data_IF_739114112357
#
_entry.id   IF_739114112357
#
_cell.length_a   1.000
_cell.length_b   1.000
_cell.length_c   1.000
_cell.angle_alpha   90.00
_cell.angle_beta   90.00
_cell.angle_gamma   90.00
#
_symmetry.space_group_name_H-M   'P 1'
#
loop_
_entity.id
_entity.type
_entity.pdbx_description
1 polymer ?
#
# COMPACT_ATOMS: atom_id res chain seq x y z
N UNK A 1 -4.17 -8.50 23.02
CA UNK A 1 -3.01 -8.37 24.08
C UNK A 1 -2.56 -6.66 24.62
N UNK A 2 -2.50 -6.97 25.57
CA UNK A 2 -2.06 -5.46 25.92
C UNK A 2 -0.60 -5.55 25.76
N UNK A 3 0.47 -5.21 24.99
CA UNK A 3 1.98 -5.63 25.22
C UNK A 3 2.53 -4.06 25.64
N UNK A 4 2.16 -2.94 25.88
CA UNK A 4 2.87 -1.98 25.91
C UNK A 4 1.62 -0.65 26.42
N UNK A 5 1.99 0.42 26.78
CA UNK A 5 1.08 1.63 27.13
C UNK A 5 0.56 2.11 25.85
N UNK A 6 0.79 1.85 24.84
CA UNK A 6 0.30 1.93 23.63
C UNK A 6 0.51 1.25 22.20
N UNK A 7 -0.06 0.61 21.61
CA UNK A 7 -0.15 -0.43 20.60
C UNK A 7 -0.36 0.57 19.25
N UNK A 8 0.28 1.03 18.00
CA UNK A 8 0.42 1.92 17.08
C UNK A 8 0.77 0.46 15.64
N UNK A 9 -0.60 1.12 14.98
CA UNK A 9 -0.11 0.45 13.15
C UNK A 9 -0.30 2.06 12.49
N UNK A 10 0.59 1.51 11.28
CA UNK A 10 1.00 2.29 9.89
C UNK A 10 0.12 1.55 8.92
N UNK A 11 -0.59 1.91 8.37
CA UNK A 11 -1.39 1.83 7.21
C UNK A 11 -1.49 2.59 6.06
N UNK A 12 -1.48 2.17 4.83
CA UNK A 12 -1.28 3.67 3.41
C UNK A 12 -2.41 3.69 2.90
N UNK A 13 -3.36 4.37 3.70
CA UNK A 13 -4.39 4.84 3.21
C UNK A 13 -5.15 6.16 4.02
N UNK A 14 -5.72 6.76 3.55
CA UNK A 14 -6.32 7.85 4.63
C UNK A 14 -7.64 7.54 5.42
N UNK A 15 -7.65 6.87 6.23
CA UNK A 15 -8.87 6.07 7.26
C UNK A 15 -9.96 7.08 7.41
N UNK A 16 -11.03 6.36 7.55
CA UNK A 16 -11.79 5.04 7.31
C UNK A 16 -11.47 4.63 5.78
N UNK A 17 -11.25 5.35 4.79
CA UNK A 17 -10.99 4.90 3.58
C UNK A 17 -9.87 4.09 3.28
N UNK A 18 -10.17 2.79 2.68
CA UNK A 18 -8.85 1.83 2.20
C UNK A 18 -8.37 1.21 3.44
N UNK A 19 -9.22 0.65 4.44
CA UNK A 19 -9.06 -0.36 5.31
C UNK A 19 -8.58 -1.65 4.93
N UNK A 20 -8.19 -3.14 5.25
CA UNK A 20 -8.13 -4.06 4.97
C UNK A 20 -6.67 -4.03 4.39
N UNK A 21 -6.02 -4.80 2.89
CA UNK A 21 -5.07 -5.61 2.55
C UNK A 21 -4.82 -4.71 1.78
N UNK A 22 -2.87 -4.46 1.30
CA UNK A 22 -2.74 -4.16 0.16
C UNK A 22 -3.06 -2.63 -0.33
N UNK A 23 -3.42 -1.52 0.75
CA UNK A 23 -3.86 -0.26 0.36
C UNK A 23 -3.01 0.07 -0.64
N UNK A 24 -2.06 0.21 -0.63
CA UNK A 24 -1.02 0.74 -1.15
C UNK A 24 -0.98 0.36 -2.83
N UNK A 25 -1.23 -0.82 -3.04
CA UNK A 25 -0.96 -1.73 -4.27
C UNK A 25 -2.48 -1.21 -5.09
N UNK A 26 -3.63 -1.29 -4.53
CA UNK A 26 -4.72 -0.91 -4.77
C UNK A 26 -5.02 0.45 -5.32
N UNK A 27 -4.38 1.71 -4.41
CA UNK A 27 -4.46 3.03 -4.48
C UNK A 27 -3.35 3.00 -6.10
N UNK A 28 -2.19 2.50 -6.29
CA UNK A 28 -1.48 2.51 -7.31
C UNK A 28 -2.54 2.07 -8.42
N UNK A 29 -3.05 0.68 -8.59
CA UNK A 29 -3.74 0.81 -9.59
C UNK A 29 -4.93 0.98 -9.67
N UNK A 30 -5.42 2.49 -9.24
CA UNK A 30 -6.56 3.40 -9.36
C UNK A 30 -6.22 4.49 -9.87
N UNK A 31 -4.26 4.41 -10.22
CA UNK A 31 -3.95 5.78 -10.86
C UNK A 31 -3.00 6.80 -9.78
N UNK A 32 -3.42 6.56 -8.27
CA UNK A 32 -2.56 7.30 -7.80
C UNK A 32 -1.40 7.11 -7.16
N UNK A 33 -0.57 8.48 -7.37
CA UNK A 33 0.92 8.67 -7.36
C UNK A 33 1.37 9.07 -5.89
N UNK A 34 0.24 9.98 -5.67
CA UNK A 34 0.19 10.27 -3.88
C UNK A 34 -0.78 9.33 -2.91
N UNK A 35 0.26 9.01 -2.04
CA UNK A 35 -0.69 7.81 -1.69
C UNK A 35 -0.85 8.29 0.31
N UNK A 36 -1.96 8.51 0.85
CA UNK A 36 -1.98 8.38 2.32
C UNK A 36 -1.53 7.46 3.04
N UNK A 37 -0.90 8.09 4.02
CA UNK A 37 -0.24 6.92 5.28
C UNK A 37 -0.71 7.32 6.42
N UNK A 38 -1.20 6.57 7.26
CA UNK A 38 -1.55 6.89 8.25
C UNK A 38 -1.45 5.81 9.60
N UNK A 39 -0.62 6.61 10.97
CA UNK A 39 -0.39 5.80 12.08
C UNK A 39 -1.45 6.24 12.95
N UNK A 40 -2.52 5.02 13.47
CA UNK A 40 -3.56 5.04 14.75
C UNK A 40 -3.08 3.85 15.71
N UNK A 41 -3.69 3.87 16.54
CA UNK A 41 -3.91 3.01 17.36
C UNK A 41 -4.43 1.64 16.94
N UNK A 42 -3.66 0.51 17.53
CA UNK A 42 -4.27 -0.22 17.05
C UNK A 42 -5.70 -0.99 18.14
N UNK A 43 -6.64 -1.60 17.71
CA UNK A 43 -7.83 -1.96 18.46
C UNK A 43 -8.76 -3.40 17.84
N UNK A 44 -9.17 -4.15 18.28
CA UNK A 44 -9.79 -5.11 17.86
C UNK A 44 -10.42 -5.55 16.59
N UNK A 45 -10.86 -3.85 15.94
CA UNK A 45 -11.40 -4.28 14.48
C UNK A 45 -9.92 -3.68 13.62
N UNK A 46 -10.51 -4.18 12.47
CA UNK A 46 -9.39 -4.08 11.13
C UNK A 46 -9.61 -2.37 10.88
N UNK A 47 -8.33 -1.72 11.17
CA UNK A 47 -7.92 -0.58 10.58
C UNK A 47 -8.93 0.26 11.52
N UNK A 48 -9.52 0.50 12.86
CA UNK A 48 -10.56 1.68 13.34
C UNK A 48 -9.86 2.20 14.39
N UNK A 49 -8.83 1.99 14.40
CA UNK A 49 -8.18 2.82 16.09
C UNK A 49 -8.25 4.60 15.53
N UNK A 50 -8.77 4.88 16.99
CA UNK A 50 -7.81 6.79 16.48
C UNK A 50 -6.59 7.25 15.76
N UNK A 51 -6.37 8.39 15.01
CA UNK A 51 -5.91 8.43 14.24
C UNK A 51 -4.62 9.24 14.99
N UNK A 52 -3.17 9.38 15.41
CA UNK A 52 -2.28 10.04 15.57
C UNK A 52 -1.50 10.59 14.40
N UNK A 53 -0.96 10.03 13.68
CA UNK A 53 -0.65 10.97 12.32
C UNK A 53 -0.53 10.76 11.08
N UNK A 54 -0.54 11.45 10.46
CA UNK A 54 -0.75 10.76 8.78
C UNK A 54 0.15 12.19 8.12
N UNK A 55 0.61 11.82 6.59
CA UNK A 55 1.53 11.57 6.19
C UNK A 55 1.19 11.29 4.42
N UNK A 56 1.94 11.41 3.58
CA UNK A 56 1.92 10.94 2.18
C UNK A 56 2.88 10.34 1.86
N UNK A 57 3.14 8.86 0.81
CA UNK A 57 4.34 8.51 -0.11
C UNK A 57 3.92 9.48 -1.14
N UNK A 58 5.24 9.59 -1.73
CA UNK A 58 5.36 10.41 -3.21
C UNK A 58 5.61 9.58 -4.26
N UNK A 59 5.40 9.00 -5.06
CA UNK A 59 5.66 8.44 -5.99
C UNK A 59 5.69 9.43 -7.44
N UNK A 60 6.49 8.69 -8.51
CA UNK A 60 6.96 9.63 -9.66
C UNK A 60 5.63 8.78 -10.59
N UNK A 61 5.33 7.59 -10.72
CA UNK A 61 4.58 6.89 -11.33
C UNK A 61 5.20 5.88 -12.28
N UNK A 62 6.92 5.73 -11.91
CA UNK A 62 7.87 5.07 -12.99
C UNK A 62 8.92 3.61 -11.81
N UNK A 63 8.25 4.06 -10.44
CA UNK A 63 8.61 3.24 -9.68
C UNK A 63 8.40 1.95 -9.60
N UNK A 64 9.30 0.59 -9.34
CA UNK A 64 9.03 -0.66 -9.45
C UNK A 64 8.63 -1.20 -7.80
N UNK A 65 8.00 -2.01 -7.62
CA UNK A 65 7.80 -2.40 -6.47
C UNK A 65 8.87 -2.47 -4.96
N UNK A 66 10.04 -2.79 -5.45
CA UNK A 66 10.93 -3.19 -4.59
C UNK A 66 10.98 -1.13 -4.26
N UNK A 67 11.36 -0.26 -4.96
CA UNK A 67 11.51 1.24 -4.93
C UNK A 67 10.06 1.64 -3.86
N UNK A 68 8.68 1.46 -4.63
CA UNK A 68 7.39 1.53 -4.14
C UNK A 68 7.66 1.21 -2.48
N UNK A 69 7.95 0.26 -1.58
CA UNK A 69 8.13 -0.59 -0.88
C UNK A 69 9.25 0.18 0.05
N UNK A 70 10.62 0.64 -0.57
CA UNK A 70 11.73 1.25 0.02
C UNK A 70 11.24 3.19 0.35
N UNK A 71 9.78 3.62 -0.16
CA UNK A 71 9.03 4.75 -0.10
C UNK A 71 8.26 4.88 0.74
N UNK A 72 7.76 3.68 0.85
CA UNK A 72 6.79 3.12 2.09
C UNK A 72 7.41 2.91 3.40
N UNK A 73 8.33 2.32 3.50
CA UNK A 73 9.26 2.11 4.50
C UNK A 73 9.72 3.54 5.12
N UNK A 74 10.61 4.09 4.56
CA UNK A 74 10.79 5.39 4.48
C UNK A 74 9.66 6.32 5.79
N UNK A 75 8.72 6.16 4.77
CA UNK A 75 7.54 7.07 5.36
C UNK A 75 6.92 6.51 6.33
N UNK A 76 7.07 5.11 6.81
CA UNK A 76 6.78 4.44 8.19
C UNK A 76 7.23 4.81 9.02
N UNK A 77 8.80 4.69 8.78
CA UNK A 77 9.33 5.15 9.96
C UNK A 77 9.76 6.76 10.53
N UNK A 78 9.15 7.30 9.24
CA UNK A 78 9.41 9.13 9.87
C UNK A 78 7.89 9.28 10.73
N UNK A 79 7.21 8.60 10.41
CA UNK A 79 5.94 8.45 11.21
C UNK A 79 6.17 8.02 12.90
N UNK A 80 6.51 6.86 12.77
CA UNK A 80 7.06 6.30 14.13
C UNK A 80 8.07 7.32 14.40
N UNK A 81 8.74 7.66 14.40
CA UNK A 81 9.89 8.62 14.48
C UNK A 81 9.16 10.11 15.83
N UNK A 82 8.12 10.46 14.54
CA UNK A 82 7.25 11.51 15.14
C UNK A 82 6.66 11.54 16.04
N UNK A 83 5.60 9.70 16.02
CA UNK A 83 5.06 9.66 17.03
C UNK A 83 5.79 9.20 18.75
N UNK A 84 6.87 8.76 18.74
CA UNK A 84 7.82 8.94 19.55
C UNK A 84 8.05 10.34 20.32
N UNK A 85 8.55 11.03 19.03
CA UNK A 85 8.49 12.54 19.95
C UNK A 85 7.12 13.31 20.59
N UNK A 86 6.57 12.77 20.19
CA UNK A 86 4.69 13.56 20.51
C UNK A 86 4.39 12.56 21.26
N UNK A 87 4.70 11.67 21.46
CA UNK A 87 4.64 10.60 22.74
C UNK A 87 3.81 11.04 23.68
N UNK A 88 3.17 10.79 24.61
CA UNK A 88 2.17 11.55 25.81
C UNK A 88 1.61 13.01 26.08
N UNK A 89 2.05 13.94 24.79
CA UNK A 89 1.36 15.22 24.32
C UNK A 89 0.51 15.66 23.05
N UNK A 90 0.41 14.38 22.36
CA UNK A 90 -0.63 13.98 21.43
C UNK A 90 -2.10 13.53 21.61
N UNK A 91 -3.12 13.80 21.61
CA UNK A 91 -4.75 13.28 21.80
C UNK A 91 -4.73 12.97 20.40
N UNK A 92 -5.38 11.33 20.01
CA UNK A 92 -5.48 11.11 18.65
C UNK A 92 -7.26 11.51 18.05
N UNK A 93 -7.24 11.49 16.87
CA UNK A 93 -8.24 11.97 16.66
C UNK A 93 -9.32 10.93 15.77
N UNK A 94 -10.70 10.84 15.92
CA UNK A 94 -11.45 9.79 15.50
C UNK A 94 -11.80 9.84 14.21
N UNK A 95 -11.54 8.68 13.40
CA UNK A 95 -11.70 8.69 12.17
C UNK A 95 -13.38 9.10 11.48
N UNK A 96 -13.11 10.26 10.65
CA UNK A 96 -14.42 10.74 10.16
C UNK A 96 -14.56 10.29 8.86
N UNK A 97 -15.92 9.97 8.19
CA UNK A 97 -16.42 9.45 7.01
C UNK A 97 -16.95 8.33 6.86
N UNK A 98 -16.96 8.01 5.61
CA UNK A 98 -17.50 6.22 5.08
C UNK A 98 -16.49 5.47 5.00
N UNK A 99 -16.54 4.47 5.64
CA UNK A 99 -15.55 3.11 5.17
C UNK A 99 -15.38 2.67 4.16
N UNK A 100 -14.06 2.36 4.08
CA UNK A 100 -13.92 1.71 2.37
C UNK A 100 -13.10 0.13 2.76
N UNK A 101 -12.97 -0.54 1.99
CA UNK A 101 -12.20 -2.20 2.32
C UNK A 101 -11.47 -2.10 1.18
N UNK A 102 -10.77 -2.91 1.37
CA UNK A 102 -9.33 -3.84 0.09
C UNK A 102 -9.41 -5.04 0.57
N UNK A 103 -10.08 -5.58 -0.42
CA UNK A 103 -9.92 -7.15 -0.49
C UNK A 103 -8.26 -7.34 -0.28
N UNK A 104 -7.67 -8.40 -0.03
CA UNK A 104 -6.58 -9.23 0.27
C UNK A 104 -6.04 -9.49 -1.27
N UNK A 105 -4.71 -8.98 -1.92
CA UNK A 105 -4.07 -9.79 -3.46
C UNK A 105 -3.66 -11.02 -2.96
N UNK A 106 -4.21 -11.50 -4.13
CA UNK A 106 -3.76 -13.20 -4.64
C UNK A 106 -3.02 -13.31 -5.81
N UNK A 107 -2.78 -14.33 -6.43
CA UNK A 107 -1.59 -14.42 -6.84
C UNK A 107 -2.23 -14.22 -8.93
N UNK A 108 -3.34 -14.31 -8.66
CA UNK A 108 -4.47 -14.12 -9.92
C UNK A 108 -4.58 -12.43 -10.05
N UNK A 109 -4.63 -11.69 -9.01
CA UNK A 109 -4.29 -10.49 -9.24
C UNK A 109 -3.10 -9.64 -9.97
N UNK A 110 -2.39 -10.62 -10.22
CA UNK A 110 -1.32 -10.67 -11.31
C UNK A 110 -1.58 -10.77 -12.68
N UNK A 111 -2.76 -10.87 -12.94
CA UNK A 111 -3.05 -11.77 -14.57
C UNK A 111 -3.12 -10.16 -15.20
N UNK A 112 -1.82 -10.41 -16.03
CA UNK A 112 -2.64 -9.17 -17.74
C UNK A 112 -3.16 -9.86 -18.68
N UNK A 113 -3.63 -9.00 -19.35
CA UNK A 113 -4.07 -8.47 -20.45
C UNK A 113 -3.70 -8.86 -21.90
N UNK A 114 -3.38 -9.81 -22.36
CA UNK A 114 -2.79 -9.91 -23.58
C UNK A 114 -2.77 -9.34 -24.67
N UNK A 115 -4.09 -8.69 -25.11
CA UNK A 115 -4.88 -7.49 -25.62
C UNK A 115 -4.81 -6.04 -25.41
N UNK A 116 -4.33 -6.12 -24.06
CA UNK A 116 -3.81 -4.38 -23.91
C UNK A 116 -2.80 -4.33 -24.22
N UNK A 117 -2.07 -2.85 -24.00
CA UNK A 117 -0.98 -2.55 -24.12
C UNK A 117 -0.38 -2.52 -22.77
N UNK A 118 0.79 -2.62 -23.34
CA UNK A 118 1.99 -2.47 -21.57
C UNK A 118 1.64 -0.85 -20.97
N UNK A 119 1.33 0.11 -21.81
CA UNK A 119 1.18 1.25 -20.63
C UNK A 119 -0.05 1.53 -20.22
N UNK A 120 -1.21 0.72 -20.63
CA UNK A 120 -2.50 0.32 -19.53
C UNK A 120 -2.45 -0.31 -18.79
N UNK A 121 -1.57 -0.85 -18.95
CA UNK A 121 -1.54 -2.36 -17.50
C UNK A 121 -0.20 -1.71 -16.97
N UNK A 122 0.41 -0.69 -16.73
CA UNK A 122 1.84 -0.59 -16.41
C UNK A 122 1.70 -0.15 -15.04
N UNK A 123 0.21 0.40 -14.40
CA UNK A 123 0.29 0.27 -12.81
C UNK A 123 0.25 -1.15 -11.90
N UNK A 124 -0.30 -2.08 -13.29
CA UNK A 124 0.05 -3.33 -12.40
C UNK A 124 1.35 -4.26 -12.38
N UNK A 125 2.26 -3.56 -13.73
CA UNK A 125 3.70 -4.28 -13.54
C UNK A 125 4.69 -3.67 -12.65
N UNK A 126 4.16 -2.48 -12.15
CA UNK A 126 5.00 -1.74 -11.10
C UNK A 126 4.62 -2.11 -9.48
N UNK A 127 3.54 -3.05 -9.58
CA UNK A 127 3.36 -3.06 -8.21
C UNK A 127 3.30 -4.62 -7.81
N UNK A 128 4.09 -5.50 -9.02
CA UNK A 128 3.83 -7.14 -8.86
C UNK A 128 5.15 -7.33 -8.23
N UNK A 129 5.14 -8.63 -7.36
CA UNK A 129 6.55 -8.83 -6.86
C UNK A 129 6.91 -10.07 -7.80
N UNK A 130 8.03 -10.29 -8.43
CA UNK A 130 8.35 -10.92 -9.60
C UNK A 130 9.16 -12.21 -8.40
N UNK A 131 9.07 -12.15 -7.45
CA UNK A 131 9.58 -13.33 -7.00
C UNK A 131 8.38 -14.56 -6.51
N UNK A 132 7.33 -13.82 -5.71
CA UNK A 132 6.18 -14.08 -5.02
C UNK A 132 4.92 -14.43 -5.68
N UNK A 133 4.62 -13.21 -6.56
CA UNK A 133 3.18 -12.87 -7.30
C UNK A 133 3.68 -12.50 -8.83
N UNK A 134 4.91 -12.79 -9.30
CA UNK A 134 5.05 -12.22 -10.85
C UNK A 134 4.03 -11.76 -11.74
N UNK A 135 3.86 -10.94 -12.48
CA UNK A 135 3.18 -10.69 -13.48
C UNK A 135 2.78 -11.59 -14.69
N UNK A 136 1.75 -12.39 -14.93
CA UNK A 136 1.64 -13.33 -15.80
C UNK A 136 0.21 -13.32 -16.59
N UNK A 137 0.41 -13.70 -18.02
CA UNK A 137 -0.70 -13.74 -18.54
C UNK A 137 -1.29 -15.39 -19.76
N UNK A 138 -2.30 -15.55 -19.76
CA UNK A 138 -2.32 -16.78 -20.45
C UNK A 138 -2.68 -16.17 -22.11
N UNK A 139 -2.06 -16.95 -23.19
CA UNK A 139 -2.07 -16.92 -24.10
C UNK A 139 -1.89 -18.37 -24.81
N UNK A 140 -3.25 -18.88 -25.43
CA UNK A 140 -3.00 -20.14 -26.50
C UNK A 140 -3.65 -21.57 -25.22
N UNK A 141 -4.28 -21.36 -23.97
CA UNK A 141 -4.19 -22.22 -23.02
C UNK A 141 -2.91 -22.54 -22.12
N UNK A 142 -1.99 -21.77 -22.57
CA UNK A 142 -0.85 -21.57 -21.55
C UNK A 142 -0.50 -20.11 -20.60
N UNK A 143 -0.22 -20.54 -19.47
CA UNK A 143 0.37 -19.21 -18.92
C UNK A 143 1.68 -18.85 -18.97
N UNK A 144 2.40 -17.55 -19.16
CA UNK A 144 3.55 -16.92 -19.72
C UNK A 144 3.65 -16.43 -18.37
N UNK A 145 5.21 -16.31 -17.57
CA UNK A 145 5.20 -15.47 -16.60
C UNK A 145 6.25 -14.40 -17.22
N UNK A 146 5.92 -12.52 -16.80
CA UNK A 146 6.61 -11.91 -17.29
C UNK A 146 7.54 -11.18 -15.69
N UNK A 147 9.03 -11.16 -15.81
CA UNK A 147 9.73 -10.44 -14.81
C UNK A 147 10.10 -8.77 -15.41
N UNK A 148 9.21 -7.91 -14.80
CA UNK A 148 10.13 -6.23 -14.73
C UNK A 148 11.16 -6.32 -14.42
N UNK A 149 12.01 -5.47 -14.84
CA UNK A 149 12.88 -5.05 -14.31
C UNK A 149 13.20 -3.50 -14.89
N UNK A 150 13.88 -2.40 -13.78
CA UNK A 150 14.62 -1.12 -14.72
C UNK A 150 15.74 -1.58 -15.50
N UNK A 151 15.89 -0.74 -16.98
CA UNK A 151 17.44 -1.05 -17.54
C UNK A 151 17.88 0.23 -16.95
N UNK A 152 17.38 1.51 -17.03
CA UNK A 152 17.97 2.42 -16.63
C UNK A 152 17.05 3.54 -16.44
N UNK A 153 17.26 4.62 -15.47
CA UNK A 153 16.43 6.09 -15.73
C UNK A 153 17.03 6.87 -15.89
#
# INVERSE_FOLDING_TARGET
MNLGRSNVVVHPSSLPAGRGFSPLAWQILEGKNIVPITLFEATEGVDEGDIYLSDKIKLNGTELNDEIKEKQGGATIDLCLNYVELFGTHVPNKQIGEATYYKSRGPLDSQLDPHKTIAEQFNLLRIVDNKRYPAFFNYSGCDYIIEIKKKKC
#
